data_IF_955052501400
#
_entry.id   IF_955052501400
#
_cell.length_a   1.000
_cell.length_b   1.000
_cell.length_c   1.000
_cell.angle_alpha   90.00
_cell.angle_beta   90.00
_cell.angle_gamma   90.00
#
_symmetry.space_group_name_H-M   'P 1'
#
loop_
_entity.id
_entity.type
_entity.pdbx_description
1 polymer ?
#
# COMPACT_ATOMS: atom_id res chain seq x y z
N UNK A 1 -85.43 29.75 -17.10
CA UNK A 1 -84.07 29.91 -17.51
C UNK A 1 -83.12 30.26 -15.99
N UNK A 2 -82.74 29.24 -15.50
CA UNK A 2 -81.77 29.04 -13.94
C UNK A 2 -80.36 29.27 -14.23
N UNK A 3 -79.63 30.53 -14.24
CA UNK A 3 -78.27 30.68 -14.44
C UNK A 3 -77.48 30.11 -13.07
N UNK A 4 -76.48 29.11 -13.44
CA UNK A 4 -76.28 28.16 -12.42
C UNK A 4 -74.22 28.82 -12.20
N UNK A 5 -74.22 29.71 -11.01
CA UNK A 5 -72.98 30.47 -10.99
C UNK A 5 -71.93 28.98 -10.99
N UNK A 6 -70.98 29.36 -11.11
CA UNK A 6 -69.62 28.69 -11.64
C UNK A 6 -68.54 29.38 -10.54
N UNK A 7 -68.44 28.55 -9.09
CA UNK A 7 -67.68 29.06 -8.62
C UNK A 7 -66.30 28.71 -9.10
N UNK A 8 -65.47 29.91 -9.17
CA UNK A 8 -63.81 29.42 -9.60
C UNK A 8 -63.36 28.93 -8.34
N UNK A 9 -62.90 27.72 -7.53
CA UNK A 9 -62.10 27.42 -6.49
C UNK A 9 -60.27 28.21 -7.01
N UNK A 10 -59.80 28.69 -6.22
CA UNK A 10 -58.33 29.04 -6.35
C UNK A 10 -57.45 27.95 -6.03
N UNK A 11 -56.76 27.89 -7.45
CA UNK A 11 -56.09 26.83 -7.46
C UNK A 11 -54.66 27.27 -6.79
N UNK A 12 -54.37 26.82 -5.18
CA UNK A 12 -53.39 27.04 -4.39
C UNK A 12 -51.88 26.19 -4.84
N UNK A 13 -51.26 27.06 -5.60
CA UNK A 13 -50.25 26.18 -6.15
C UNK A 13 -49.03 26.12 -5.00
N UNK A 14 -49.20 24.74 -3.98
CA UNK A 14 -48.20 25.09 -3.22
C UNK A 14 -46.82 24.52 -3.45
N UNK A 15 -45.85 26.25 -2.86
CA UNK A 15 -44.81 26.17 -3.40
C UNK A 15 -43.62 25.17 -2.67
N UNK A 16 -43.66 24.33 -3.02
CA UNK A 16 -42.61 23.33 -2.65
C UNK A 16 -41.23 24.01 -2.08
N UNK A 17 -40.99 23.92 -0.19
CA UNK A 17 -40.46 24.34 -0.15
C UNK A 17 -39.24 23.55 -0.05
N UNK A 18 -37.49 24.16 -0.63
CA UNK A 18 -36.21 23.44 -1.02
C UNK A 18 -36.15 22.50 0.55
N UNK A 19 -36.11 21.34 0.28
CA UNK A 19 -36.08 20.38 1.52
C UNK A 19 -34.40 20.21 0.78
N UNK A 20 -33.64 21.15 1.71
CA UNK A 20 -31.88 20.92 2.08
C UNK A 20 -31.74 19.25 2.05
N UNK A 21 -31.37 18.51 1.18
CA UNK A 21 -30.71 17.55 1.77
C UNK A 21 -29.86 17.46 2.55
N UNK A 22 -29.66 16.91 4.05
CA UNK A 22 -29.30 16.78 5.01
C UNK A 22 -27.80 16.19 4.49
N UNK A 23 -26.95 16.50 5.01
CA UNK A 23 -25.49 15.52 4.83
C UNK A 23 -25.99 14.08 5.35
N UNK A 24 -25.88 13.31 4.56
CA UNK A 24 -26.42 11.77 5.11
C UNK A 24 -24.81 10.68 5.38
N UNK A 25 -24.88 10.29 6.57
CA UNK A 25 -23.57 8.98 7.52
C UNK A 25 -23.45 8.34 6.32
N UNK A 26 -22.68 8.14 5.87
CA UNK A 26 -21.60 7.15 4.45
C UNK A 26 -20.74 6.21 5.01
N UNK A 27 -20.88 4.69 5.39
CA UNK A 27 -19.70 4.44 6.02
C UNK A 27 -19.14 3.68 4.71
N UNK A 28 -17.88 4.04 5.11
CA UNK A 28 -16.40 3.15 3.98
C UNK A 28 -15.90 2.14 5.04
N UNK A 29 -15.35 1.35 4.08
CA UNK A 29 -14.47 0.35 4.61
C UNK A 29 -13.25 0.49 3.31
N UNK A 30 -11.99 1.13 4.03
CA UNK A 30 -11.06 1.38 3.04
C UNK A 30 -10.15 0.05 3.63
N UNK A 31 -9.62 -0.68 2.40
CA UNK A 31 -8.61 -1.31 2.38
C UNK A 31 -7.26 -1.52 2.12
N UNK A 32 -6.29 -2.17 2.18
CA UNK A 32 -5.15 -2.32 1.60
C UNK A 32 -4.13 -3.73 1.59
N UNK A 33 -4.16 -3.87 0.46
CA UNK A 33 -3.59 -5.48 0.49
C UNK A 33 -2.09 -5.19 -0.58
N UNK A 34 -0.95 -6.06 0.04
CA UNK A 34 0.36 -5.99 -0.82
C UNK A 34 0.12 -6.76 -2.22
N UNK A 35 1.05 -6.96 -3.04
CA UNK A 35 1.16 -7.01 -4.22
C UNK A 35 1.49 -8.46 -4.25
N UNK A 36 0.35 -9.48 -4.58
CA UNK A 36 1.23 -11.07 -4.27
C UNK A 36 1.10 -11.62 -3.36
N UNK A 37 0.30 -11.25 -2.17
CA UNK A 37 0.83 -10.71 -0.72
C UNK A 37 -0.85 -10.88 0.41
N UNK A 38 -0.66 -10.10 1.33
CA UNK A 38 -1.97 -10.22 1.92
C UNK A 38 -2.05 -8.73 2.66
N UNK A 39 -3.24 -8.48 3.43
CA UNK A 39 -3.41 -7.39 4.82
C UNK A 39 -2.50 -6.43 4.51
N UNK A 40 -2.15 -5.59 4.42
CA UNK A 40 -1.05 -4.65 5.40
C UNK A 40 -1.82 -4.26 6.49
N UNK A 41 -1.35 -4.78 7.64
CA UNK A 41 -1.89 -4.78 8.90
C UNK A 41 -1.18 -4.03 9.58
N UNK A 42 -1.64 -3.87 11.05
CA UNK A 42 -1.03 -3.12 12.42
C UNK A 42 0.47 -3.49 12.44
N UNK A 43 1.08 -4.79 12.20
CA UNK A 43 2.20 -5.31 12.33
C UNK A 43 3.48 -4.86 11.43
N UNK A 44 2.97 -3.73 10.38
CA UNK A 44 3.60 -3.21 9.14
C UNK A 44 3.06 -1.61 9.77
N UNK A 45 2.88 -1.48 10.46
CA UNK A 45 2.28 -0.25 10.92
C UNK A 45 0.89 0.40 10.18
N UNK A 46 0.65 -0.58 9.19
CA UNK A 46 -0.78 -0.48 8.36
C UNK A 46 -0.44 0.94 6.99
N UNK A 47 -1.13 1.87 6.17
CA UNK A 47 -0.63 2.43 5.44
C UNK A 47 -1.65 3.58 6.19
N UNK A 48 -1.50 4.84 5.77
CA UNK A 48 -2.08 5.39 5.96
C UNK A 48 -3.49 5.86 4.82
N UNK A 49 -4.40 6.34 4.92
CA UNK A 49 -5.64 6.59 3.82
C UNK A 49 -5.41 8.30 4.34
N UNK A 50 -5.75 8.89 3.19
CA UNK A 50 -6.48 10.39 3.01
C UNK A 50 -7.53 10.20 1.65
N UNK A 51 -9.00 10.21 1.98
CA UNK A 51 -9.86 10.32 1.71
C UNK A 51 -10.42 12.06 1.35
N UNK A 52 -10.47 12.46 -0.24
CA UNK A 52 -10.45 13.58 -0.75
C UNK A 52 -11.52 13.66 -1.81
N UNK A 53 -12.68 14.34 -1.77
CA UNK A 53 -13.64 15.58 -3.01
C UNK A 53 -12.55 15.72 -3.91
N UNK A 54 -12.93 15.02 -5.40
CA UNK A 54 -11.59 15.16 -5.98
C UNK A 54 -12.00 16.52 -6.82
N UNK A 55 -13.36 17.25 -6.84
CA UNK A 55 -13.97 18.58 -7.49
C UNK A 55 -13.56 19.78 -6.23
N UNK A 56 -13.40 19.86 -4.90
CA UNK A 56 -13.32 20.83 -4.12
C UNK A 56 -12.38 20.59 -3.68
N UNK A 57 -11.19 19.44 -3.74
CA UNK A 57 -10.03 18.95 -2.77
C UNK A 57 -9.93 18.87 -1.68
N UNK A 58 -11.10 18.72 -1.01
CA UNK A 58 -11.64 18.88 0.62
C UNK A 58 -10.96 17.35 0.88
N UNK A 59 -10.24 17.56 2.31
CA UNK A 59 -9.91 16.09 2.77
C UNK A 59 -11.10 15.33 3.80
N UNK A 60 -11.78 14.66 3.09
CA UNK A 60 -13.11 14.40 3.82
C UNK A 60 -13.07 13.95 5.09
N UNK A 61 -11.65 12.89 4.91
CA UNK A 61 -11.14 11.91 6.51
C UNK A 61 -9.83 11.53 6.00
N UNK A 62 -9.15 11.14 6.86
CA UNK A 62 -7.92 10.96 7.41
C UNK A 62 -7.59 9.57 8.26
N UNK A 63 -7.27 8.52 7.89
CA UNK A 63 -6.83 7.45 9.23
C UNK A 63 -5.49 6.94 8.54
N UNK A 64 -5.74 5.49 9.26
CA UNK A 64 -4.85 4.22 8.82
C UNK A 64 -6.05 3.45 9.23
N UNK A 65 -5.21 2.01 8.26
CA UNK A 65 -5.12 0.49 8.28
C UNK A 65 -5.10 -0.14 9.88
N UNK A 66 -5.65 -0.21 10.33
CA UNK A 66 -5.21 -1.47 11.72
C UNK A 66 -6.17 -3.07 11.49
N UNK A 67 -5.74 -3.58 11.94
CA UNK A 67 -6.32 -4.83 12.15
C UNK A 67 -4.97 -6.38 11.78
N UNK A 68 -5.12 -7.10 11.56
CA UNK A 68 -4.52 -8.56 11.15
C UNK A 68 -4.14 -8.43 9.80
N UNK A 69 -2.84 -9.33 8.79
CA UNK A 69 -2.78 -9.27 7.70
C UNK A 69 -4.30 -10.55 7.11
N UNK A 70 -5.21 -10.94 7.77
CA UNK A 70 -6.18 -11.59 7.20
C UNK A 70 -5.63 -13.20 7.19
N UNK A 71 -6.45 -13.94 6.72
CA UNK A 71 -6.65 -15.35 6.92
C UNK A 71 -5.46 -16.16 5.64
N UNK A 72 -4.30 -16.53 5.59
CA UNK A 72 -3.29 -16.78 4.53
C UNK A 72 -4.02 -17.70 3.93
N UNK A 73 -4.76 -18.86 4.06
CA UNK A 73 -5.57 -20.13 3.48
C UNK A 73 -6.92 -19.43 2.30
N UNK A 74 -7.48 -18.62 3.01
CA UNK A 74 -8.63 -17.78 2.48
C UNK A 74 -7.96 -16.73 1.10
N UNK A 75 -6.80 -16.41 1.62
CA UNK A 75 -6.28 -14.97 0.96
C UNK A 75 -5.55 -16.20 -0.47
N UNK A 76 -4.84 -16.88 -0.29
CA UNK A 76 -3.91 -17.32 -1.67
C UNK A 76 -4.39 -18.11 -1.97
N UNK A 77 -5.47 -18.90 -1.42
CA UNK A 77 -6.47 -19.58 -2.47
C UNK A 77 -7.32 -18.99 -2.99
N UNK A 78 -7.64 -18.10 -3.14
CA UNK A 78 -8.72 -16.63 -3.50
C UNK A 78 -10.27 -17.66 -4.02
N UNK A 79 -10.57 -17.08 -4.88
CA UNK A 79 -12.19 -17.61 -5.84
C UNK A 79 -12.46 -16.92 -6.59
N UNK A 80 -13.55 -16.79 -7.38
CA UNK A 80 -14.18 -15.97 -8.84
C UNK A 80 -14.08 -14.68 -8.66
N UNK A 81 -13.62 -13.79 -9.72
CA UNK A 81 -13.29 -12.54 -9.43
C UNK A 81 -14.60 -11.84 -8.31
N UNK A 82 -14.38 -11.52 -7.63
CA UNK A 82 -15.27 -10.44 -6.90
C UNK A 82 -15.30 -11.22 -5.21
N UNK A 83 -15.09 -12.36 -5.34
CA UNK A 83 -14.83 -12.96 -3.95
C UNK A 83 -13.86 -12.50 -2.90
N UNK A 84 -14.80 -12.28 -1.69
CA UNK A 84 -14.41 -11.17 -0.81
C UNK A 84 -12.90 -11.93 -0.01
N UNK A 85 -11.86 -11.15 -0.16
CA UNK A 85 -10.81 -12.14 0.69
C UNK A 85 -10.57 -11.83 2.00
N UNK A 86 -11.01 -10.76 2.47
CA UNK A 86 -11.18 -10.38 4.17
C UNK A 86 -11.74 -10.98 5.11
N UNK A 87 -11.67 -11.13 6.22
CA UNK A 87 -12.41 -11.95 7.62
C UNK A 87 -12.29 -10.63 8.02
N UNK A 88 -13.25 -10.47 9.33
CA UNK A 88 -12.79 -9.97 10.39
C UNK A 88 -12.19 -8.99 10.80
N UNK A 89 -11.18 -9.54 10.85
CA UNK A 89 -9.76 -9.19 11.88
C UNK A 89 -8.75 -8.53 10.61
N UNK A 90 -8.97 -8.78 9.40
CA UNK A 90 -7.99 -8.20 8.50
C UNK A 90 -8.49 -6.96 8.34
N UNK A 91 -7.07 -6.03 8.09
CA UNK A 91 -6.48 -4.64 8.40
C UNK A 91 -8.22 -3.32 8.10
N UNK A 92 -8.31 -2.77 8.06
CA UNK A 92 -9.11 -1.80 7.51
C UNK A 92 -8.75 -0.47 8.54
N UNK A 93 -9.23 0.86 7.42
CA UNK A 93 -9.49 1.80 7.68
C UNK A 93 -11.13 2.22 7.52
N UNK A 94 -11.96 1.89 8.80
CA UNK A 94 -13.43 1.70 8.89
C UNK A 94 -13.89 3.13 9.37
N UNK A 95 -14.64 3.68 8.63
CA UNK A 95 -15.28 5.15 8.63
C UNK A 95 -16.54 5.79 8.31
N UNK A 96 -16.68 6.39 8.57
CA UNK A 96 -18.19 7.40 8.10
C UNK A 96 -17.78 8.58 7.80
N UNK A 97 -18.50 9.21 5.96
CA UNK A 97 -18.06 10.79 5.81
C UNK A 97 -19.58 11.03 5.61
N UNK A 98 -19.95 12.37 6.33
CA UNK A 98 -21.34 13.14 6.03
C UNK A 98 -21.80 13.65 4.53
N UNK A 99 -21.89 13.08 3.70
CA UNK A 99 -22.38 13.84 2.20
C UNK A 99 -23.48 14.23 1.53
N UNK A 100 -24.08 15.15 1.29
CA UNK A 100 -25.57 15.75 1.25
C UNK A 100 -25.86 15.57 -0.95
N UNK A 101 -24.76 15.14 -1.70
CA UNK A 101 -25.02 14.86 -2.86
C UNK A 101 -24.25 13.95 -3.42
N UNK A 102 -23.74 13.27 -4.63
CA UNK A 102 -22.92 12.38 -5.14
C UNK A 102 -21.65 12.85 -5.31
N UNK A 103 -21.10 12.55 -4.34
CA UNK A 103 -19.39 13.10 -4.73
C UNK A 103 -18.18 11.98 -5.23
N UNK A 104 -17.35 12.39 -6.28
CA UNK A 104 -16.72 11.64 -7.25
C UNK A 104 -15.43 12.01 -5.72
N UNK A 105 -14.72 10.84 -5.14
CA UNK A 105 -14.03 11.11 -3.88
C UNK A 105 -13.13 10.02 -4.44
N UNK A 106 -11.78 9.98 -4.28
CA UNK A 106 -10.28 9.72 -4.42
C UNK A 106 -10.05 9.81 -3.16
N UNK A 107 -9.40 7.98 -2.76
CA UNK A 107 -8.80 6.99 -1.74
C UNK A 107 -7.03 7.14 -2.40
N UNK A 108 -6.74 7.98 -0.94
CA UNK A 108 -5.02 7.79 -1.31
C UNK A 108 -4.50 6.83 -0.48
N UNK A 109 -3.67 5.71 -0.86
CA UNK A 109 -3.51 4.79 0.39
C UNK A 109 -2.10 5.22 0.36
N UNK A 110 -1.11 5.31 1.82
CA UNK A 110 0.68 5.57 1.45
C UNK A 110 0.76 4.36 2.44
N UNK A 111 1.77 3.35 2.20
CA UNK A 111 2.68 2.62 3.53
C UNK A 111 3.55 1.71 2.43
N UNK A 112 3.90 0.56 3.36
CA UNK A 112 3.39 0.42 4.82
C UNK A 112 4.17 1.04 5.80
N UNK A 113 3.66 1.54 7.09
CA UNK A 113 4.41 3.07 7.66
C UNK A 113 5.30 2.82 8.40
N UNK A 114 5.45 1.03 8.83
CA UNK A 114 6.63 0.86 9.53
C UNK A 114 8.18 0.56 8.94
N UNK A 115 7.98 0.55 7.51
CA UNK A 115 9.03 1.00 6.45
C UNK A 115 8.91 1.78 5.57
N UNK A 116 9.69 3.00 6.17
CA UNK A 116 8.88 4.42 5.08
C UNK A 116 9.80 4.32 3.99
N UNK A 117 11.65 4.11 3.69
CA UNK A 117 12.04 3.75 2.33
C UNK A 117 11.32 2.84 1.57
N UNK A 118 10.37 2.28 1.56
CA UNK A 118 9.52 1.20 0.96
C UNK A 118 8.14 1.50 0.74
N UNK A 119 7.94 2.85 0.88
CA UNK A 119 6.43 2.92 1.19
C UNK A 119 6.46 3.59 -0.15
N UNK A 120 5.14 3.06 -1.01
CA UNK A 120 4.43 3.75 -1.93
C UNK A 120 3.45 4.41 -1.90
N UNK A 121 2.80 5.23 -2.94
CA UNK A 121 1.52 5.72 -2.49
C UNK A 121 0.28 5.25 -3.87
N UNK A 122 -0.84 4.69 -3.87
CA UNK A 122 -1.68 4.36 -4.72
C UNK A 122 -2.76 4.99 -4.65
N UNK A 123 -3.23 5.69 -5.52
CA UNK A 123 -5.10 6.17 -5.35
C UNK A 123 -5.65 5.59 -6.42
N UNK A 124 -7.31 5.62 -5.62
CA UNK A 124 -8.82 4.84 -6.50
C UNK A 124 -9.41 6.24 -6.51
N UNK A 125 -9.98 6.16 -7.14
CA UNK A 125 -11.26 7.46 -7.57
C UNK A 125 -12.65 6.14 -7.52
N UNK A 126 -14.05 6.77 -6.60
CA UNK A 126 -15.31 5.97 -7.13
C UNK A 126 -16.14 7.03 -6.64
N UNK A 127 -17.58 6.93 -7.37
CA UNK A 127 -18.46 7.80 -6.76
C UNK A 127 -18.88 7.00 -5.51
N UNK A 128 -19.60 8.12 -4.58
CA UNK A 128 -19.66 7.66 -2.92
C UNK A 128 -21.47 8.48 -3.51
N UNK A 129 -22.45 7.86 -3.03
CA UNK A 129 -23.60 8.48 -2.84
C UNK A 129 -23.90 8.03 -1.30
N UNK A 130 -24.89 9.83 -0.68
CA UNK A 130 -25.11 9.79 0.57
C UNK A 130 -26.50 8.54 0.55
N UNK A 131 -25.92 8.45 2.13
CA UNK A 131 -25.93 6.86 2.56
C UNK A 131 -25.79 5.62 1.90
N UNK A 132 -24.74 5.73 0.75
CA UNK A 132 -24.34 4.49 0.10
C UNK A 132 -23.42 4.45 -0.35
N UNK A 133 -21.92 3.99 0.79
CA UNK A 133 -20.91 3.99 1.00
C UNK A 133 -20.44 2.71 0.56
N UNK A 134 -18.96 2.59 0.69
CA UNK A 134 -18.07 1.29 -0.24
C UNK A 134 -17.54 0.18 0.80
N UNK A 135 -19.41 -0.64 1.14
CA UNK A 135 -18.63 -1.41 2.67
C UNK A 135 -19.25 -2.94 1.99
N UNK A 136 -19.74 -3.11 0.44
CA UNK A 136 -20.00 -4.59 0.21
C UNK A 136 -18.61 -5.45 0.13
N UNK A 137 -18.35 -6.66 0.37
CA UNK A 137 -17.25 -7.14 0.12
C UNK A 137 -16.29 -7.12 0.67
N UNK A 138 -15.25 -6.55 0.22
CA UNK A 138 -13.97 -6.52 0.66
C UNK A 138 -13.90 -4.89 1.14
N UNK A 139 -15.02 -4.09 0.81
CA UNK A 139 -15.27 -2.44 0.92
C UNK A 139 -14.39 -2.31 -0.53
N UNK A 140 -13.60 -1.02 0.03
CA UNK A 140 -12.25 -0.23 -1.11
C UNK A 140 -11.20 -0.73 -0.79
N UNK A 141 -10.82 -1.80 -1.85
CA UNK A 141 -9.52 -2.71 -1.55
C UNK A 141 -8.89 -1.30 -2.46
N UNK A 142 -7.60 -1.19 -2.33
CA UNK A 142 -6.52 -0.70 -2.98
C UNK A 142 -5.23 -1.65 -2.45
N UNK A 143 -4.44 -1.94 -4.21
CA UNK A 143 -3.00 -2.97 -3.71
C UNK A 143 -2.01 -2.27 -3.63
N UNK A 144 -0.77 -1.77 -3.36
CA UNK A 144 0.04 -1.76 -2.65
C UNK A 144 0.90 -2.45 -3.70
N UNK A 145 1.89 -1.97 -4.77
CA UNK A 145 2.91 -2.91 -5.69
C UNK A 145 4.27 -2.59 -4.90
N UNK A 146 5.25 -3.84 -5.20
CA UNK A 146 6.03 -3.85 -4.50
C UNK A 146 6.99 -4.50 -3.50
N UNK A 147 7.94 -4.57 -2.76
CA UNK A 147 8.44 -5.00 -1.81
C UNK A 147 8.99 -4.36 -1.12
N UNK A 148 9.16 -4.31 0.47
CA UNK A 148 10.26 -4.11 1.70
C UNK A 148 11.62 -4.72 1.37
N UNK A 149 12.71 -3.69 0.77
CA UNK A 149 14.20 -3.81 1.01
C UNK A 149 14.56 -3.14 2.46
N UNK A 150 15.33 -3.49 3.15
CA UNK A 150 16.21 -3.16 4.20
C UNK A 150 17.07 -3.40 4.15
N UNK A 151 18.30 -3.07 3.31
CA UNK A 151 20.21 -3.06 3.41
C UNK A 151 20.48 -2.87 5.02
N UNK A 152 21.03 -3.92 5.47
CA UNK A 152 21.53 -4.21 7.19
C UNK A 152 22.73 -3.64 6.90
N UNK A 153 23.82 -4.25 5.82
CA UNK A 153 24.86 -4.45 5.84
C UNK A 153 25.44 -3.77 4.34
N UNK A 154 26.15 -3.29 4.54
CA UNK A 154 26.92 -2.54 5.28
C UNK A 154 25.67 -1.41 5.66
N UNK A 155 25.99 -0.50 7.04
CA UNK A 155 25.23 0.44 7.39
C UNK A 155 25.78 1.72 7.23
N UNK A 156 24.58 2.60 6.96
CA UNK A 156 25.20 3.81 6.61
C UNK A 156 26.33 4.79 7.52
N UNK A 157 26.87 4.94 6.79
CA UNK A 157 28.06 6.33 7.62
C UNK A 157 29.43 4.98 7.87
N UNK A 158 29.18 4.01 7.76
CA UNK A 158 30.42 3.16 8.11
C UNK A 158 31.89 3.39 7.06
N UNK A 159 32.78 2.52 7.27
CA UNK A 159 33.64 2.43 6.95
C UNK A 159 34.43 1.24 6.56
N UNK A 160 34.71 0.55 4.99
CA UNK A 160 35.54 -0.13 4.33
C UNK A 160 37.19 -0.12 4.87
N UNK A 161 37.48 -1.29 4.11
CA UNK A 161 39.10 -1.81 4.09
C UNK A 161 39.26 -1.49 2.75
N UNK A 162 39.97 -1.08 1.83
CA UNK A 162 40.60 -1.27 0.62
C UNK A 162 40.78 -2.55 0.60
N UNK A 163 40.14 -3.63 -0.63
CA UNK A 163 41.07 -5.11 -0.45
C UNK A 163 40.31 -5.65 -0.01
N UNK A 164 39.62 -5.39 1.17
CA UNK A 164 38.78 -6.99 1.43
C UNK A 164 37.46 -6.48 0.92
N UNK A 165 36.29 -7.97 1.30
CA UNK A 165 35.13 -7.96 0.51
C UNK A 165 33.74 -6.78 1.30
N UNK A 166 32.96 -6.65 1.06
CA UNK A 166 31.97 -5.75 1.58
C UNK A 166 31.26 -6.84 2.06
N UNK A 167 30.91 -6.87 3.04
CA UNK A 167 29.35 -7.93 3.75
C UNK A 167 28.23 -7.58 2.91
N UNK A 168 27.49 -7.92 2.63
CA UNK A 168 26.20 -7.18 2.13
C UNK A 168 25.13 -8.11 2.73
N UNK A 169 24.06 -7.68 3.26
CA UNK A 169 23.11 -8.31 4.03
C UNK A 169 21.78 -7.19 3.39
N UNK A 170 20.74 -8.06 3.63
CA UNK A 170 18.93 -7.22 3.82
C UNK A 170 18.21 -8.20 3.96
N UNK A 171 17.48 -7.70 4.54
CA UNK A 171 15.73 -8.27 5.01
C UNK A 171 14.63 -7.93 3.58
N UNK A 172 14.27 -8.50 3.07
CA UNK A 172 13.04 -8.73 2.16
C UNK A 172 12.33 -9.22 3.16
N UNK A 173 11.03 -8.32 2.46
CA UNK A 173 9.76 -8.64 2.81
C UNK A 173 8.63 -8.37 1.79
N UNK A 174 7.12 -9.03 1.70
CA UNK A 174 5.96 -8.17 0.79
C UNK A 174 5.86 -6.84 2.03
N UNK A 175 5.06 -6.29 1.28
CA UNK A 175 4.53 -4.61 2.17
C UNK A 175 3.56 -5.34 3.05
N UNK A 176 3.00 -6.59 3.59
CA UNK A 176 2.10 -6.97 4.32
C UNK A 176 3.33 -7.66 5.49
N UNK A 177 4.25 -7.63 5.27
CA UNK A 177 5.30 -8.23 6.49
C UNK A 177 5.51 -9.73 6.47
N UNK A 178 5.11 -10.47 5.05
CA UNK A 178 4.85 -11.70 4.81
C UNK A 178 5.97 -12.46 4.65
N UNK A 179 6.30 -13.41 5.34
CA UNK A 179 7.74 -14.08 5.13
C UNK A 179 7.91 -15.23 3.77
N UNK A 180 9.59 -14.31 3.64
CA UNK A 180 9.66 -14.97 2.86
C UNK A 180 10.90 -15.98 3.21
N UNK A 181 10.85 -17.27 2.81
CA UNK A 181 11.17 -18.76 3.63
C UNK A 181 11.54 -19.45 2.49
N UNK A 182 12.88 -20.88 2.39
CA UNK A 182 12.31 -21.87 1.58
C UNK A 182 11.60 -22.53 1.40
N UNK A 183 10.88 -22.85 0.47
CA UNK A 183 9.72 -23.93 0.77
C UNK A 183 8.66 -23.09 1.48
N UNK A 184 8.09 -22.14 1.45
CA UNK A 184 7.07 -21.16 2.05
C UNK A 184 6.40 -21.22 0.64
N UNK A 185 5.09 -20.28 1.06
CA UNK A 185 4.37 -19.91 0.31
C UNK A 185 5.01 -18.93 -1.02
N UNK A 186 5.66 -18.16 0.23
CA UNK A 186 6.66 -16.94 -0.30
C UNK A 186 8.12 -17.74 -0.75
N UNK A 187 8.04 -18.31 -1.34
CA UNK A 187 9.51 -19.31 -1.66
C UNK A 187 10.81 -18.37 -1.55
N UNK A 188 11.99 -18.64 -0.94
CA UNK A 188 12.97 -17.85 -1.22
C UNK A 188 13.42 -17.96 -2.46
N UNK A 189 13.03 -18.76 -3.28
CA UNK A 189 14.39 -18.98 -4.67
C UNK A 189 13.04 -18.91 -5.96
N UNK A 190 11.88 -17.31 -5.54
CA UNK A 190 11.28 -16.75 -6.37
C UNK A 190 12.04 -15.66 -6.53
N UNK A 191 12.67 -15.00 -5.45
CA UNK A 191 12.80 -13.71 -5.54
C UNK A 191 14.53 -13.41 -5.95
N UNK A 192 14.50 -12.82 -6.80
CA UNK A 192 16.08 -12.27 -7.41
C UNK A 192 16.33 -11.15 -6.91
N UNK A 193 17.31 -11.08 -5.81
CA UNK A 193 17.78 -10.16 -4.71
C UNK A 193 19.62 -9.95 -5.11
N UNK A 194 19.87 -8.84 -5.62
CA UNK A 194 20.87 -8.19 -6.30
C UNK A 194 21.49 -7.10 -4.96
N UNK A 195 22.26 -7.12 -5.76
CA UNK A 195 23.59 -5.97 -4.62
C UNK A 195 24.31 -5.21 -5.82
N UNK A 196 24.06 -3.73 -6.27
CA UNK A 196 25.19 -3.16 -7.06
C UNK A 196 25.51 -2.25 -6.55
N UNK A 197 26.99 -1.91 -6.90
CA UNK A 197 28.09 -0.83 -6.38
C UNK A 197 28.34 0.64 -7.23
N UNK A 198 28.41 1.86 -6.81
CA UNK A 198 28.77 2.62 -7.80
C UNK A 198 30.16 3.13 -6.88
N UNK A 199 31.34 3.44 -7.41
CA UNK A 199 32.55 4.21 -7.02
C UNK A 199 32.69 5.58 -7.74
N UNK A 200 32.27 6.31 -6.88
CA UNK A 200 32.67 8.14 -7.11
C UNK A 200 31.85 7.90 -8.43
N UNK A 201 30.35 7.51 -8.37
CA UNK A 201 29.31 7.34 -9.27
C UNK A 201 29.37 6.41 -10.54
N UNK A 202 30.80 5.79 -10.74
CA UNK A 202 30.91 4.99 -11.21
C UNK A 202 30.46 3.39 -11.10
N UNK A 203 30.03 2.58 -12.11
CA UNK A 203 29.69 1.18 -11.77
C UNK A 203 31.10 0.46 -11.26
N UNK A 204 31.12 0.14 -10.36
CA UNK A 204 31.88 -0.78 -9.44
C UNK A 204 31.60 -2.16 -8.68
N UNK A 205 30.74 -3.10 -9.18
CA UNK A 205 30.39 -4.49 -9.34
C UNK A 205 29.18 -3.96 -9.17
N UNK A 206 28.50 -6.01 -9.07
CA UNK A 206 27.23 -6.70 -9.12
C UNK A 206 27.30 -8.06 -8.80
N UNK A 207 26.67 -8.26 -7.56
CA UNK A 207 26.55 -9.60 -7.17
C UNK A 207 25.20 -10.24 -6.73
N UNK A 208 24.36 -11.21 -6.84
CA UNK A 208 23.56 -11.94 -6.30
C UNK A 208 23.72 -12.21 -4.87
N UNK A 209 22.73 -12.10 -4.07
CA UNK A 209 22.25 -12.21 -3.09
C UNK A 209 21.28 -13.50 -2.40
N UNK A 210 22.36 -14.70 -1.94
CA UNK A 210 21.11 -15.79 -1.75
C UNK A 210 20.80 -15.68 -0.47
N UNK A 211 19.47 -16.80 -0.29
CA UNK A 211 19.05 -16.86 1.17
C UNK A 211 20.11 -17.15 2.03
N UNK A 212 20.31 -16.02 3.54
CA UNK A 212 20.98 -16.25 4.55
C UNK A 212 20.66 -16.88 6.08
N UNK A 213 19.55 -17.56 5.59
CA UNK A 213 19.14 -18.85 6.98
C UNK A 213 18.31 -18.22 7.65
N UNK A 214 17.68 -16.97 7.66
CA UNK A 214 16.49 -16.57 8.96
C UNK A 214 15.87 -16.18 7.38
N UNK A 215 14.14 -15.87 7.89
CA UNK A 215 12.95 -15.34 7.28
C UNK A 215 13.81 -13.98 6.69
N UNK A 216 13.41 -13.83 5.15
CA UNK A 216 13.47 -12.50 4.46
C UNK A 216 15.20 -12.08 4.59
N UNK A 217 16.21 -13.03 4.73
CA UNK A 217 17.37 -12.36 4.90
C UNK A 217 17.94 -12.92 3.71
N UNK A 218 18.80 -12.03 3.46
CA UNK A 218 19.45 -12.19 2.16
C UNK A 218 21.22 -11.75 2.02
N UNK A 219 21.92 -12.65 1.64
CA UNK A 219 23.48 -12.33 2.08
C UNK A 219 24.18 -12.36 0.84
N UNK A 220 25.66 -11.98 0.95
CA UNK A 220 26.58 -11.50 -0.08
C UNK A 220 27.91 -11.18 0.25
N UNK A 221 28.36 -11.33 -0.59
CA UNK A 221 29.62 -10.41 -0.57
C UNK A 221 30.29 -9.57 -1.62
N UNK A 222 30.84 -8.17 -1.88
CA UNK A 222 30.99 -7.71 -2.69
C UNK A 222 32.50 -7.18 -2.57
N UNK A 223 33.37 -8.03 -3.44
CA UNK A 223 34.85 -7.39 -3.80
C UNK A 223 35.02 -5.81 -3.64
N UNK A 224 35.83 -5.40 -2.91
CA UNK A 224 36.32 -4.25 -3.35
C UNK A 224 37.61 -3.45 -3.31
N UNK A 225 38.02 -3.17 -4.49
CA UNK A 225 39.84 -3.37 -4.62
C UNK A 225 40.61 -1.59 -4.43
N UNK A 226 39.30 -0.82 -4.52
CA UNK A 226 39.87 0.52 -4.45
C UNK A 226 39.24 1.38 -3.61
N UNK A 227 39.87 2.33 -3.28
CA UNK A 227 39.30 3.38 -2.19
C UNK A 227 38.25 4.70 -3.25
N UNK A 228 37.61 5.00 -2.03
CA UNK A 228 36.38 6.22 -2.45
C UNK A 228 35.15 5.66 -1.86
N UNK A 229 33.91 6.74 -2.15
CA UNK A 229 32.82 7.03 -2.22
C UNK A 229 31.92 5.40 -2.59
N UNK A 230 31.70 4.30 -2.12
CA UNK A 230 30.53 3.17 -2.48
C UNK A 230 29.52 3.94 -2.43
N UNK A 231 28.44 3.86 -3.06
CA UNK A 231 27.12 3.38 -2.64
C UNK A 231 26.66 2.10 -3.13
N UNK A 232 26.23 1.50 -1.87
CA UNK A 232 25.82 0.09 -2.04
C UNK A 232 23.94 0.49 -2.65
N UNK A 233 23.41 -0.45 -3.73
CA UNK A 233 22.24 -0.49 -3.94
C UNK A 233 21.87 -1.98 -4.24
N UNK A 234 20.91 -2.28 -3.38
CA UNK A 234 20.08 -3.72 -3.01
C UNK A 234 18.91 -3.44 -3.85
N UNK A 235 18.22 -4.38 -4.93
CA UNK A 235 16.93 -4.34 -5.53
C UNK A 235 16.76 -6.05 -5.03
N UNK A 236 15.12 -5.82 -5.00
CA UNK A 236 14.69 -7.46 -5.06
C UNK A 236 13.25 -6.95 -6.02
N UNK A 237 13.24 -8.41 -6.98
CA UNK A 237 12.01 -8.84 -7.62
C UNK A 237 11.44 -9.96 -7.52
N UNK A 238 10.36 -9.87 -6.92
CA UNK A 238 9.38 -11.24 -7.19
C UNK A 238 9.55 -11.66 -8.39
N UNK A 239 10.05 -12.73 -8.65
CA UNK A 239 9.82 -13.31 -10.55
C UNK A 239 8.64 -13.68 -11.04
N UNK A 240 7.32 -14.06 -10.16
CA UNK A 240 5.89 -14.29 -10.41
C UNK A 240 5.07 -13.08 -10.09
N UNK A 241 4.89 -12.13 -9.61
CA UNK A 241 4.06 -11.12 -9.77
C UNK A 241 4.91 -9.86 -10.23
N UNK A 242 6.00 -9.54 -10.05
CA UNK A 242 6.51 -8.40 -10.36
C UNK A 242 7.26 -7.23 -9.62
N UNK A 243 6.69 -7.11 -8.17
CA UNK A 243 6.75 -6.84 -7.41
C UNK A 243 8.34 -6.37 -7.10
N UNK A 244 8.73 -5.38 -7.05
CA UNK A 244 9.88 -4.46 -6.97
C UNK A 244 10.05 -3.51 -5.71
N UNK A 245 11.13 -4.11 -4.75
CA UNK A 245 11.89 -3.09 -4.04
C UNK A 245 13.63 -2.63 -4.15
N UNK A 246 13.54 -1.76 -3.33
CA UNK A 246 15.05 -0.84 -3.46
C UNK A 246 15.22 -0.36 -2.10
N UNK A 247 16.94 -0.56 -1.68
CA UNK A 247 17.03 0.32 -0.91
C UNK A 247 18.50 0.77 -1.34
N UNK A 248 19.38 1.70 -0.81
CA UNK A 248 20.79 2.02 -0.65
C UNK A 248 21.26 2.57 0.19
N UNK A 249 22.38 2.62 0.55
CA UNK A 249 23.71 2.79 1.53
C UNK A 249 24.88 3.30 0.63
N UNK A 250 25.70 4.08 1.96
CA UNK A 250 27.25 4.19 1.29
C UNK A 250 28.11 3.91 2.43
N UNK A 251 28.84 3.36 1.82
CA UNK A 251 30.10 3.19 3.02
C UNK A 251 31.92 3.87 2.01
N UNK A 252 32.34 4.69 3.00
CA UNK A 252 33.78 4.98 2.91
C UNK A 252 34.80 4.11 2.77
N UNK A 253 35.93 4.02 1.80
CA UNK A 253 36.94 3.18 1.74
C UNK A 253 37.77 4.29 1.85
N UNK A 254 38.71 4.30 2.38
CA UNK A 254 39.58 5.26 2.94
C UNK A 254 41.02 4.77 1.61
#
# INVERSE_FOLDING_TARGET
>A
MRSGALVRLPALILAGLPVAAAAEPTDLVIRVISEGGKFVGTSMGGAEIIVRDVRSGEVLVHGRTAGSTGDTARIMKGGPRGTPLADETAAAFRTTIDIDEPRLVEVEAYGPLAQPQAAVRVTSQRWVLPGRGATQGDGWLLELPGLVVDLVEPAAHQRGTAGAAIRLAANVALMCGCPIEPGGIWDAARYDVRASAKRDGQPAGEVSLSYGGRTGYFTGTLPVDKAGAHVITVTAVDTKTGATGVDASSILIP
#
